data_IF_969553230603
#
_entry.id   IF_969553230603
#
_cell.length_a   1.000
_cell.length_b   1.000
_cell.length_c   1.000
_cell.angle_alpha   90.00
_cell.angle_beta   90.00
_cell.angle_gamma   90.00
#
_symmetry.space_group_name_H-M   'P 1'
#
loop_
_entity.id
_entity.type
_entity.pdbx_description
1 polymer ?
#
# COMPACT_ATOMS: atom_id res chain seq x y z
N UNK A 1 12.37 5.96 36.20
CA UNK A 1 11.53 5.86 34.84
C UNK A 1 12.30 4.49 33.64
N UNK A 2 11.42 3.91 33.10
CA UNK A 2 12.01 3.28 32.80
C UNK A 2 12.24 3.43 31.30
N UNK A 3 13.12 2.75 30.58
CA UNK A 3 13.31 3.13 29.16
C UNK A 3 11.99 2.94 28.06
N UNK A 4 11.33 3.84 27.76
CA UNK A 4 10.81 3.60 26.68
C UNK A 4 10.96 3.10 25.49
N UNK A 5 12.46 2.17 24.99
CA UNK A 5 12.88 1.89 23.84
C UNK A 5 11.68 0.56 23.62
N UNK A 6 11.24 0.17 24.06
CA UNK A 6 10.04 -1.13 24.24
C UNK A 6 9.01 -0.64 23.39
N UNK A 7 8.48 0.72 23.10
CA UNK A 7 7.47 1.16 22.67
C UNK A 7 7.16 1.04 20.97
N UNK A 8 8.53 0.81 20.49
CA UNK A 8 8.85 0.56 19.06
C UNK A 8 8.06 -0.85 18.92
N UNK A 9 8.60 -1.38 19.66
CA UNK A 9 8.80 -3.11 19.68
C UNK A 9 7.61 -3.42 19.21
N UNK A 10 6.64 -3.15 20.44
CA UNK A 10 5.01 -3.02 20.37
C UNK A 10 4.51 -2.80 19.69
N UNK A 11 4.62 -1.49 19.08
CA UNK A 11 3.68 -0.73 18.23
C UNK A 11 3.69 -2.05 17.05
N UNK A 12 5.24 -2.50 16.69
CA UNK A 12 5.38 -3.36 15.08
C UNK A 12 4.89 -4.51 15.22
N UNK A 13 4.96 -5.22 16.76
CA UNK A 13 3.88 -6.17 16.94
C UNK A 13 2.36 -6.67 16.61
N UNK A 14 2.39 -4.90 17.46
CA UNK A 14 0.68 -4.87 17.31
C UNK A 14 -0.01 -4.89 16.32
N UNK A 15 0.80 -3.84 15.44
CA UNK A 15 0.21 -3.73 14.19
C UNK A 15 0.39 -4.96 12.86
N UNK A 16 1.37 -5.82 13.79
CA UNK A 16 1.22 -7.23 12.92
C UNK A 16 -0.12 -8.33 13.43
N UNK A 17 -0.21 -7.99 14.27
CA UNK A 17 -1.78 -8.59 15.21
C UNK A 17 -2.93 -8.27 14.42
N UNK A 18 -2.75 -6.82 14.22
CA UNK A 18 -4.09 -6.08 13.65
C UNK A 18 -4.10 -6.80 12.02
N UNK A 19 -2.66 -6.87 11.37
CA UNK A 19 -3.15 -7.15 9.97
C UNK A 19 -3.34 -8.63 9.80
N UNK A 20 -3.46 -8.88 10.52
CA UNK A 20 -3.34 -10.58 10.73
C UNK A 20 -5.31 -11.28 11.07
N UNK A 21 -5.63 -10.01 12.24
CA UNK A 21 -6.62 -10.35 12.65
C UNK A 21 -8.04 -8.98 11.13
N UNK A 22 -7.62 -8.15 10.56
CA UNK A 22 -8.18 -7.58 9.73
C UNK A 22 -8.01 -8.12 8.29
N UNK A 23 -6.89 -8.56 7.50
CA UNK A 23 -7.02 -9.81 6.86
C UNK A 23 -7.65 -10.96 6.70
N UNK A 24 -7.87 -11.41 7.63
CA UNK A 24 -9.12 -12.62 7.67
C UNK A 24 -7.99 -13.44 7.95
N UNK A 25 -8.54 -15.01 8.86
CA UNK A 25 -7.59 -15.84 9.00
C UNK A 25 -7.45 -16.98 7.96
N UNK A 26 -8.19 -16.73 7.12
CA UNK A 26 -8.24 -17.47 5.28
C UNK A 26 -7.53 -16.71 4.56
N UNK A 27 -6.86 -15.86 4.68
CA UNK A 27 -5.67 -15.32 4.04
C UNK A 27 -4.70 -15.27 4.73
N UNK A 28 -4.41 -16.50 5.68
CA UNK A 28 -2.69 -17.39 5.64
C UNK A 28 -2.02 -17.02 4.30
N UNK A 29 -1.59 -15.74 3.65
CA UNK A 29 -0.79 -15.74 2.55
C UNK A 29 0.50 -14.50 2.55
N UNK A 30 0.13 -13.81 3.69
CA UNK A 30 0.58 -12.65 4.18
C UNK A 30 1.95 -13.49 5.34
N UNK A 31 2.00 -13.86 6.08
CA UNK A 31 2.48 -14.71 6.80
C UNK A 31 3.55 -15.93 6.46
N UNK A 32 2.87 -16.42 4.84
CA UNK A 32 4.01 -17.07 4.20
C UNK A 32 4.82 -16.44 3.33
N UNK A 33 4.40 -15.13 3.03
CA UNK A 33 4.97 -14.59 1.76
C UNK A 33 5.76 -13.41 2.87
N UNK A 34 6.95 -13.83 3.34
CA UNK A 34 8.00 -13.04 3.85
C UNK A 34 8.25 -11.77 2.73
N UNK A 35 8.00 -12.08 1.37
CA UNK A 35 8.53 -10.79 0.58
C UNK A 35 6.68 -10.49 -0.30
N UNK A 36 6.15 -10.06 1.09
CA UNK A 36 4.68 -9.20 0.95
C UNK A 36 4.78 -8.49 1.54
N UNK A 37 5.08 -8.43 2.96
CA UNK A 37 5.44 -7.35 3.95
C UNK A 37 6.16 -6.18 3.41
N UNK A 38 6.34 -4.52 3.77
CA UNK A 38 7.52 -3.61 3.62
C UNK A 38 8.05 -3.66 2.01
N UNK A 39 6.94 -4.25 1.09
CA UNK A 39 7.85 -4.14 -0.51
C UNK A 39 7.85 -2.18 -1.06
N UNK A 40 9.06 -2.22 -1.50
CA UNK A 40 9.63 -0.98 -1.82
C UNK A 40 8.74 -0.41 -3.11
N UNK A 41 8.42 0.75 -2.38
CA UNK A 41 7.53 1.25 -4.15
C UNK A 41 8.40 1.75 -4.83
N UNK A 42 9.67 1.53 -5.12
CA UNK A 42 10.67 1.82 -5.84
C UNK A 42 10.68 0.04 -6.71
N UNK A 43 10.32 -0.78 -6.38
CA UNK A 43 10.44 -2.09 -7.01
C UNK A 43 9.22 -2.19 -8.32
N UNK A 44 10.06 -2.85 -9.37
CA UNK A 44 9.64 -2.48 -10.93
C UNK A 44 9.33 -4.20 -11.28
N UNK A 45 9.34 -5.07 -10.39
CA UNK A 45 9.05 -6.34 -10.47
C UNK A 45 7.62 -6.35 -10.54
N UNK A 46 7.24 -6.99 -11.59
CA UNK A 46 6.09 -7.70 -11.85
C UNK A 46 5.31 -8.20 -11.26
N UNK A 47 5.93 -9.50 -10.38
CA UNK A 47 5.50 -10.52 -10.40
C UNK A 47 4.18 -10.00 -9.14
N UNK A 48 3.95 -8.87 -8.83
CA UNK A 48 3.26 -8.92 -6.93
C UNK A 48 1.97 -8.34 -7.01
N UNK A 49 2.02 -7.84 -8.39
CA UNK A 49 -0.05 -7.38 -8.58
C UNK A 49 -0.58 -8.79 -8.91
N UNK A 50 -0.30 -9.46 -9.77
CA UNK A 50 -1.44 -10.63 -10.11
C UNK A 50 -2.34 -11.27 -9.58
N UNK A 51 -2.47 -11.62 -8.17
CA UNK A 51 -3.21 -12.78 -7.60
C UNK A 51 -3.59 -12.50 -6.18
N UNK A 52 -4.75 -10.76 -6.41
CA UNK A 52 -5.51 -10.35 -5.44
C UNK A 52 -4.41 -10.42 -4.46
N UNK A 53 -3.36 -10.04 -4.32
CA UNK A 53 -2.64 -10.23 -3.16
C UNK A 53 -2.56 -8.69 -2.97
N UNK A 54 -2.78 -8.38 -1.36
CA UNK A 54 -2.42 -6.91 -0.87
C UNK A 54 -1.54 -6.73 -0.37
N UNK A 55 -0.72 -5.75 -1.13
CA UNK A 55 0.91 -5.20 -0.59
C UNK A 55 1.02 -4.57 0.41
N UNK A 56 1.76 -4.83 1.19
CA UNK A 56 1.92 -3.41 1.75
C UNK A 56 3.02 -2.65 1.48
N UNK A 57 3.16 -1.45 1.03
CA UNK A 57 4.12 -0.88 0.40
C UNK A 57 4.98 -0.12 1.48
N UNK A 58 6.49 -0.22 1.20
CA UNK A 58 7.30 1.22 1.52
C UNK A 58 7.57 2.35 1.07
N UNK A 59 7.53 3.62 1.22
CA UNK A 59 7.68 4.70 0.94
C UNK A 59 8.60 5.24 1.34
N UNK A 60 10.17 5.08 0.81
CA UNK A 60 11.35 5.37 0.97
C UNK A 60 10.94 7.21 0.23
N UNK A 61 12.10 7.76 0.87
CA UNK A 61 12.63 9.13 1.19
C UNK A 61 13.01 8.97 -0.78
N UNK A 62 11.97 8.57 -1.59
CA UNK A 62 13.08 9.36 -2.76
C UNK A 62 11.88 9.33 -3.91
N UNK A 63 11.46 9.63 -5.18
CA UNK A 63 11.03 10.41 -6.01
C UNK A 63 10.51 9.24 -7.67
N UNK A 64 11.40 7.99 -7.26
CA UNK A 64 11.01 7.11 -8.51
C UNK A 64 10.34 6.51 -7.93
N UNK A 65 9.09 6.06 -8.13
CA UNK A 65 8.37 6.93 -9.22
C UNK A 65 7.53 7.66 -8.54
N UNK A 66 6.76 7.53 -7.05
CA UNK A 66 5.79 7.59 -6.40
C UNK A 66 6.81 8.23 -5.10
N UNK A 67 6.63 9.62 -5.00
CA UNK A 67 6.85 10.19 -3.64
C UNK A 67 6.01 10.46 -2.97
N UNK A 68 5.63 10.65 -1.62
CA UNK A 68 4.97 10.80 -0.62
C UNK A 68 5.24 12.17 -0.42
N UNK A 69 6.12 12.87 -0.70
CA UNK A 69 6.19 14.16 -0.28
C UNK A 69 5.29 14.94 -1.49
N UNK A 70 5.74 14.34 -3.19
CA UNK A 70 5.06 15.30 -3.93
C UNK A 70 3.82 14.60 -3.95
N UNK A 71 2.75 13.75 -3.50
CA UNK A 71 2.16 13.50 -3.55
C UNK A 71 1.12 14.71 -2.56
N UNK A 72 1.85 14.30 -1.18
CA UNK A 72 0.84 15.69 -0.11
C UNK A 72 1.50 17.19 -0.81
N UNK A 73 1.84 17.45 -1.50
CA UNK A 73 2.20 18.85 -2.31
C UNK A 73 1.43 19.21 -3.62
N UNK A 74 0.26 17.99 -4.10
CA UNK A 74 -0.32 17.79 -4.75
C UNK A 74 -0.28 17.89 -6.08
N UNK A 75 1.36 17.97 -6.44
CA UNK A 75 1.92 18.21 -7.51
C UNK A 75 1.72 16.93 -8.57
N UNK A 76 1.20 16.05 -8.68
CA UNK A 76 0.60 15.03 -9.29
C UNK A 76 0.07 15.64 -10.50
N UNK A 77 -0.63 16.57 -10.45
CA UNK A 77 -1.65 17.04 -11.39
C UNK A 77 -1.76 16.58 -13.23
N UNK A 78 -0.52 16.82 -13.31
CA UNK A 78 0.40 16.89 -14.92
C UNK A 78 0.79 15.27 -15.23
N UNK A 79 0.03 14.51 -14.11
CA UNK A 79 0.30 13.15 -14.44
C UNK A 79 -0.95 12.40 -15.34
N UNK A 80 -0.71 11.59 -16.08
CA UNK A 80 -1.52 10.97 -16.69
C UNK A 80 -2.27 9.83 -16.17
N UNK A 81 -2.82 9.54 -15.52
CA UNK A 81 -3.82 8.08 -14.76
C UNK A 81 -3.29 6.81 -16.00
N UNK A 82 -3.71 7.25 -16.96
CA UNK A 82 -3.83 6.13 -18.22
C UNK A 82 -2.24 5.45 -18.27
N UNK A 83 -1.13 5.87 -18.35
CA UNK A 83 0.05 5.32 -17.94
C UNK A 83 0.20 4.25 -17.07
N UNK A 84 -0.56 4.73 -15.90
CA UNK A 84 -0.60 3.62 -14.54
C UNK A 84 -1.61 2.70 -14.75
N UNK A 85 -2.73 3.20 -15.45
CA UNK A 85 -4.07 1.75 -15.26
C UNK A 85 -3.52 0.26 -15.14
N UNK A 86 -2.43 0.12 -16.35
CA UNK A 86 -2.38 -1.85 -16.45
C UNK A 86 -0.89 -1.53 -16.04
N UNK A 87 -0.65 -0.89 -15.20
CA UNK A 87 0.32 -1.16 -14.47
C UNK A 87 0.66 -2.47 -13.60
N UNK A 88 1.87 -3.80 -13.63
CA UNK A 88 1.97 -4.43 -13.09
C UNK A 88 3.36 -4.59 -11.92
N UNK A 89 3.49 -3.37 -11.70
CA UNK A 89 4.90 -3.35 -10.46
C UNK A 89 4.51 -2.39 -9.62
N UNK A 90 4.57 -2.72 -8.23
CA UNK A 90 4.61 -1.63 -7.20
C UNK A 90 4.41 -0.50 -7.07
N UNK A 91 5.96 -0.20 -8.38
CA UNK A 91 5.60 0.87 -8.14
C UNK A 91 4.52 1.97 -9.28
N UNK A 92 3.85 0.95 -10.74
CA UNK A 92 2.98 1.43 -10.83
C UNK A 92 1.62 1.47 -9.93
N UNK A 93 1.23 0.84 -9.24
CA UNK A 93 0.30 0.15 -8.35
C UNK A 93 0.54 1.27 -7.05
N UNK A 94 1.31 2.14 -6.91
CA UNK A 94 1.55 3.01 -6.00
C UNK A 94 1.34 4.77 -6.52
N UNK A 95 1.81 4.52 -7.68
CA UNK A 95 1.33 5.56 -8.59
C UNK A 95 -0.36 5.91 -8.64
N UNK A 96 -0.80 4.82 -9.41
CA UNK A 96 -1.98 4.49 -9.89
C UNK A 96 -3.41 4.66 -9.13
N UNK A 97 -2.76 4.43 -7.29
CA UNK A 97 -3.95 4.72 -5.84
C UNK A 97 -3.61 5.93 -6.02
N UNK A 98 -2.43 6.78 -5.53
CA UNK A 98 -1.88 8.37 -5.86
C UNK A 98 -2.65 9.01 -6.89
N UNK A 99 -3.11 9.00 -8.20
CA UNK A 99 -3.83 9.83 -8.88
C UNK A 99 -5.17 9.43 -9.04
N UNK A 100 -5.76 8.18 -8.95
CA UNK A 100 -6.96 7.62 -8.18
C UNK A 100 -7.70 8.51 -7.36
N UNK A 101 -7.01 8.63 -6.01
CA UNK A 101 -7.68 8.84 -4.46
C UNK A 101 -7.72 10.33 -5.16
N UNK A 102 -7.36 11.58 -5.82
CA UNK A 102 -7.59 12.45 -6.74
C UNK A 102 -8.84 13.02 -7.31
N UNK A 103 -9.47 12.18 -7.89
CA UNK A 103 -11.07 11.92 -8.51
C UNK A 103 -11.85 11.02 -7.64
N UNK A 104 -11.73 10.69 -6.40
CA UNK A 104 -12.56 10.18 -5.32
C UNK A 104 -12.97 11.33 -4.81
N UNK A 105 -14.37 11.20 -4.31
CA UNK A 105 -15.11 12.57 -3.29
C UNK A 105 -14.50 11.43 -1.91
N UNK A 106 -14.65 12.11 -0.84
CA UNK A 106 -14.76 11.39 0.76
C UNK A 106 -15.19 10.18 1.00
N UNK A 107 -16.53 10.08 0.10
CA UNK A 107 -17.61 9.05 0.72
C UNK A 107 -17.12 7.76 -0.06
N UNK A 108 -16.41 7.97 -1.47
CA UNK A 108 -15.67 6.90 -2.44
C UNK A 108 -14.81 6.43 -1.73
N UNK A 109 -14.11 7.14 -1.24
CA UNK A 109 -12.76 6.93 -0.59
C UNK A 109 -12.57 6.16 0.90
N UNK A 110 -13.98 6.66 1.67
CA UNK A 110 -14.35 5.27 2.36
C UNK A 110 -15.01 4.27 2.56
N UNK A 111 -15.32 3.98 0.96
CA UNK A 111 -15.76 2.88 0.70
C UNK A 111 -14.83 1.65 -0.12
N UNK A 112 -13.86 2.80 -0.89
CA UNK A 112 -12.84 1.70 -1.19
C UNK A 112 -12.53 1.02 -1.12
N UNK A 113 -11.95 1.09 0.75
CA UNK A 113 -11.36 -0.10 1.46
C UNK A 113 -12.49 -1.57 1.81
N UNK A 114 -13.87 -0.90 1.31
CA UNK A 114 -14.90 -1.98 1.76
C UNK A 114 -15.27 -2.30 0.46
N UNK A 115 -15.40 -2.14 -0.92
CA UNK A 115 -16.12 -2.81 -2.02
C UNK A 115 -15.06 -3.98 -2.20
N UNK A 116 -13.71 -3.87 -2.41
CA UNK A 116 -13.01 -4.96 -2.35
C UNK A 116 -13.03 -6.08 -1.59
N UNK A 117 -13.53 -6.92 -0.41
CA UNK A 117 -13.90 -7.81 0.21
C UNK A 117 -14.96 -8.69 -0.41
N UNK A 118 -15.59 -7.95 -0.72
CA UNK A 118 -17.18 -8.82 -1.59
C UNK A 118 -17.20 -9.17 -2.94
N UNK A 119 -16.28 -9.05 -3.53
CA UNK A 119 -15.72 -9.27 -5.06
C UNK A 119 -14.89 -10.40 -5.07
N UNK A 120 -14.76 -11.52 -4.17
CA UNK A 120 -13.89 -12.47 -4.13
C UNK A 120 -14.70 -13.80 -3.89
#
# INVERSE_FOLDING_TARGET
MWPEWHYGVLLLYGQQLALNHLVGINQIRILIGHNLLDQLTTDDRVEYVQKGIRLNLHCWHTDLPFSKFVFKMGKYNQTDLEKYKNGKTAQAYAMRMALESKYMTLEELAAYGRKKSLSS
#
